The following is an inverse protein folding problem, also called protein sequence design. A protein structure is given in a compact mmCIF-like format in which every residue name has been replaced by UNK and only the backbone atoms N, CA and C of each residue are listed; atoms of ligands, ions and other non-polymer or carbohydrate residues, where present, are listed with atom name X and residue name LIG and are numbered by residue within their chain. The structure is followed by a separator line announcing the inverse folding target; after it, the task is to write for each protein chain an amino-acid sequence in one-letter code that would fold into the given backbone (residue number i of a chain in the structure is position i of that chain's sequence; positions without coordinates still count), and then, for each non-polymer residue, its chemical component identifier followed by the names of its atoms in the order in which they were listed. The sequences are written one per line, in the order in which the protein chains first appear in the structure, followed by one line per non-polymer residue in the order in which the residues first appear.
data_IF_778280597602
#
_entry.id   IF_778280597602
#
_cell.length_a   1.000
_cell.length_b   1.000
_cell.length_c   1.000
_cell.angle_alpha   90.00
_cell.angle_beta   90.00
_cell.angle_gamma   90.00
#
_symmetry.space_group_name_H-M   'P 1'
#
loop_
_entity.id
_entity.type
_entity.pdbx_description
1 polymer ?
#
# COMPACT_ATOMS: atom_id res chain seq x y z
N UNK A 1 -48.70 -0.79 -51.54
CA UNK A 1 -49.68 -2.00 -50.75
C UNK A 1 -48.64 -2.60 -49.94
N UNK A 2 -48.76 -1.83 -48.93
CA UNK A 2 -47.55 -2.30 -47.64
C UNK A 2 -48.76 -2.88 -46.40
N UNK A 3 -49.44 -4.22 -45.85
CA UNK A 3 -49.46 -4.30 -44.56
C UNK A 3 -48.78 -4.51 -43.46
N UNK A 4 -48.46 -3.69 -42.64
CA UNK A 4 -47.94 -3.96 -41.39
C UNK A 4 -48.51 -4.60 -39.86
N UNK A 5 -47.97 -5.65 -39.96
CA UNK A 5 -48.95 -6.61 -39.04
C UNK A 5 -48.94 -5.69 -37.47
N UNK A 6 -49.86 -5.35 -36.91
CA UNK A 6 -50.02 -4.00 -35.42
C UNK A 6 -50.14 -4.86 -34.51
N UNK A 7 -49.84 -6.30 -34.58
CA UNK A 7 -50.03 -7.09 -33.11
C UNK A 7 -49.45 -7.37 -32.13
N UNK A 8 -48.00 -7.15 -32.65
CA UNK A 8 -46.86 -7.58 -31.73
C UNK A 8 -46.59 -6.74 -30.67
N UNK A 9 -46.58 -5.38 -31.01
CA UNK A 9 -46.68 -4.18 -29.57
C UNK A 9 -47.25 -3.88 -28.58
N UNK A 10 -48.16 -4.55 -28.89
CA UNK A 10 -49.53 -4.33 -27.76
C UNK A 10 -48.98 -5.88 -26.12
N UNK A 11 -48.32 -6.48 -26.77
CA UNK A 11 -47.64 -8.06 -25.94
C UNK A 11 -46.68 -7.52 -25.65
N UNK A 12 -45.46 -7.12 -25.74
CA UNK A 12 -44.35 -6.40 -24.94
C UNK A 12 -44.52 -5.69 -24.11
N UNK A 13 -45.50 -4.65 -24.34
CA UNK A 13 -45.14 -3.40 -23.15
C UNK A 13 -46.14 -4.12 -22.04
N UNK A 14 -46.76 -5.30 -22.01
CA UNK A 14 -47.53 -5.56 -20.42
C UNK A 14 -47.09 -6.11 -20.03
N UNK A 15 -45.72 -6.88 -20.44
CA UNK A 15 -44.69 -7.72 -19.86
C UNK A 15 -43.62 -7.24 -18.98
N UNK A 16 -43.11 -5.94 -19.41
CA UNK A 16 -42.14 -5.24 -19.08
C UNK A 16 -43.30 -4.52 -17.54
N UNK A 17 -44.48 -4.03 -17.75
CA UNK A 17 -44.90 -3.33 -16.67
C UNK A 17 -45.27 -4.40 -15.32
N UNK A 18 -45.44 -5.61 -15.48
CA UNK A 18 -45.73 -6.63 -14.10
C UNK A 18 -44.52 -7.01 -13.95
N UNK A 19 -43.16 -6.95 -15.08
CA UNK A 19 -41.85 -7.13 -14.05
C UNK A 19 -41.42 -6.24 -12.97
N UNK A 20 -41.68 -4.81 -12.90
CA UNK A 20 -41.31 -3.50 -12.67
C UNK A 20 -42.10 -3.46 -11.24
N UNK A 21 -43.66 -4.12 -11.20
CA UNK A 21 -44.33 -4.24 -10.20
C UNK A 21 -43.91 -4.97 -9.07
N UNK A 22 -43.31 -6.33 -9.83
CA UNK A 22 -43.02 -7.30 -8.48
C UNK A 22 -41.87 -7.10 -8.17
N UNK A 23 -40.76 -6.07 -8.37
CA UNK A 23 -39.15 -5.59 -8.34
C UNK A 23 -39.47 -4.79 -7.24
N UNK A 24 -40.58 -3.66 -6.88
CA UNK A 24 -40.68 -2.69 -6.23
C UNK A 24 -40.98 -3.42 -4.70
N UNK A 25 -41.30 -4.58 -4.86
CA UNK A 25 -42.06 -5.28 -3.57
C UNK A 25 -41.42 -6.05 -2.84
N UNK A 26 -39.93 -6.64 -3.58
CA UNK A 26 -38.87 -7.09 -2.34
C UNK A 26 -38.10 -6.16 -1.68
N UNK A 27 -38.07 -4.86 -1.64
CA UNK A 27 -36.91 -3.98 -1.59
C UNK A 27 -37.75 -3.17 0.42
N UNK A 28 -38.93 -3.90 0.40
CA UNK A 28 -39.09 -3.33 2.09
C UNK A 28 -38.80 -3.67 3.40
N UNK A 29 -38.04 -5.06 3.08
CA UNK A 29 -37.87 -5.93 4.35
C UNK A 29 -36.23 -5.75 4.72
N UNK A 30 -35.83 -5.40 5.20
CA UNK A 30 -34.59 -4.72 6.03
C UNK A 30 -34.71 -3.48 6.48
N UNK A 31 -35.10 -3.26 7.83
CA UNK A 31 -34.86 -1.98 8.81
C UNK A 31 -34.03 -2.94 10.06
N UNK A 32 -33.00 -2.34 10.33
CA UNK A 32 -32.56 -2.89 11.59
C UNK A 32 -32.77 -2.34 12.67
N UNK A 33 -32.56 -3.02 13.41
CA UNK A 33 -33.63 -2.20 14.89
C UNK A 33 -31.88 -1.59 15.66
N UNK A 34 -32.81 -0.49 16.14
CA UNK A 34 -32.45 0.75 16.78
C UNK A 34 -31.82 0.04 18.38
N UNK A 35 -30.88 0.32 18.49
CA UNK A 35 -30.01 -0.27 19.26
C UNK A 35 -29.83 1.26 20.28
N UNK A 36 -30.09 1.34 21.95
CA UNK A 36 -30.03 2.57 22.83
C UNK A 36 -28.70 2.99 22.88
N UNK A 37 -28.38 4.16 23.62
CA UNK A 37 -27.54 4.59 24.27
C UNK A 37 -26.47 4.31 25.83
N UNK A 38 -25.72 3.77 25.87
CA UNK A 38 -25.14 3.15 27.13
C UNK A 38 -23.83 2.69 27.33
N UNK A 39 -22.80 3.07 27.08
CA UNK A 39 -21.90 2.85 28.64
C UNK A 39 -20.44 3.34 28.04
N UNK A 40 -19.64 4.51 28.53
CA UNK A 40 -18.54 4.66 28.46
C UNK A 40 -18.14 4.26 29.63
N UNK A 41 -16.81 3.32 28.88
CA UNK A 41 -15.79 2.54 29.58
C UNK A 41 -14.57 3.24 28.90
N UNK A 42 -13.57 3.92 29.44
CA UNK A 42 -12.36 4.29 29.55
C UNK A 42 -11.40 3.19 29.53
N UNK A 43 -11.05 3.20 28.29
CA UNK A 43 -9.60 2.28 28.18
C UNK A 43 -8.00 2.71 28.23
N UNK A 44 -7.27 2.13 28.88
CA UNK A 44 -5.95 2.51 28.87
C UNK A 44 -5.37 2.57 27.42
N UNK A 45 -4.70 4.16 26.57
CA UNK A 45 -3.80 4.34 25.80
C UNK A 45 -2.63 3.26 26.12
N UNK A 46 -1.86 2.03 25.22
CA UNK A 46 -0.69 1.42 24.93
C UNK A 46 -0.25 2.21 23.59
N UNK A 47 1.11 2.07 23.88
CA UNK A 47 1.94 1.79 21.90
C UNK A 47 1.74 3.74 21.48
N UNK A 48 2.94 4.44 21.55
CA UNK A 48 2.92 5.63 21.29
C UNK A 48 3.15 5.15 19.50
N UNK A 49 2.15 4.88 18.77
CA UNK A 49 2.48 4.86 17.34
C UNK A 49 2.30 6.28 17.18
N UNK A 50 3.24 7.42 16.17
CA UNK A 50 2.65 8.62 15.80
C UNK A 50 1.17 8.72 15.39
N UNK A 51 0.43 9.11 16.04
CA UNK A 51 -1.19 9.33 15.73
C UNK A 51 -1.73 10.33 15.07
N UNK A 52 -1.59 10.19 14.01
CA UNK A 52 -2.08 11.38 12.77
C UNK A 52 -3.47 10.56 12.96
N UNK A 53 -4.46 11.29 13.76
CA UNK A 53 -5.70 11.23 13.88
C UNK A 53 -6.64 11.17 12.24
N UNK A 54 -6.78 10.39 11.80
CA UNK A 54 -7.58 9.92 10.99
C UNK A 54 -8.94 9.79 11.25
N UNK A 55 -9.67 11.27 11.24
CA UNK A 55 -11.11 11.55 11.82
C UNK A 55 -11.85 10.50 10.13
N UNK A 56 -12.13 9.51 10.84
CA UNK A 56 -13.27 9.10 9.85
C UNK A 56 -14.54 9.54 9.82
N UNK A 57 -14.51 10.57 9.18
CA UNK A 57 -15.80 11.25 9.10
C UNK A 57 -16.47 10.52 7.52
N UNK A 58 -17.61 9.85 7.91
CA UNK A 58 -18.48 9.43 7.18
C UNK A 58 -19.16 10.46 6.33
N UNK A 59 -18.58 10.65 4.75
CA UNK A 59 -19.64 11.01 4.03
C UNK A 59 -18.74 12.68 3.46
N UNK A 60 -17.69 13.40 4.13
CA UNK A 60 -16.48 14.14 3.52
C UNK A 60 -15.95 13.85 2.00
N UNK A 61 -15.71 14.35 1.08
CA UNK A 61 -15.05 14.05 -0.03
C UNK A 61 -13.54 14.17 0.25
N UNK A 62 -12.46 13.70 0.28
CA UNK A 62 -11.35 14.05 0.07
C UNK A 62 -11.38 15.24 -0.13
N UNK A 63 -10.42 15.96 0.80
CA UNK A 63 -9.84 17.61 0.91
C UNK A 63 -8.40 17.32 0.01
N UNK A 64 -8.97 17.46 -1.02
CA UNK A 64 -7.47 17.73 -2.02
C UNK A 64 -6.11 18.25 -1.59
N UNK A 65 -6.23 19.20 -1.18
CA UNK A 65 -5.13 20.69 -0.39
C UNK A 65 -4.46 19.61 0.72
N UNK A 66 -5.35 19.17 1.48
CA UNK A 66 -4.68 18.39 2.79
C UNK A 66 -3.94 16.75 2.39
N UNK A 67 -4.89 16.18 1.42
CA UNK A 67 -3.79 15.04 0.38
C UNK A 67 -2.73 15.54 0.45
N UNK A 68 -2.28 17.04 -0.48
CA UNK A 68 -1.16 17.04 -1.05
C UNK A 68 -0.13 17.84 -0.10
N UNK A 69 -0.24 18.50 1.31
CA UNK A 69 0.03 18.31 2.49
C UNK A 69 0.46 17.31 3.05
N UNK A 70 -0.43 16.89 3.16
CA UNK A 70 0.31 14.84 3.75
C UNK A 70 1.34 14.39 2.97
N UNK A 71 1.17 14.67 1.72
CA UNK A 71 1.93 13.89 0.93
C UNK A 71 3.65 14.53 0.52
N UNK A 72 3.58 15.60 0.50
CA UNK A 72 4.79 16.55 0.70
C UNK A 72 5.72 16.43 1.87
N UNK A 73 4.86 15.49 3.17
CA UNK A 73 5.85 16.05 4.16
C UNK A 73 6.10 13.99 4.02
N UNK A 74 5.53 13.05 3.26
CA UNK A 74 5.41 11.38 3.75
C UNK A 74 6.80 11.23 3.34
N UNK A 75 7.01 9.67 3.53
CA UNK A 75 7.90 9.30 3.17
C UNK A 75 8.52 8.85 1.47
N UNK A 76 7.39 9.29 0.41
CA UNK A 76 7.33 9.89 -1.21
C UNK A 76 7.82 10.52 -1.22
N UNK A 77 7.84 11.51 -0.27
CA UNK A 77 8.50 12.96 -0.34
C UNK A 77 9.62 13.24 -0.64
N UNK A 78 10.79 12.34 0.05
CA UNK A 78 12.22 12.03 0.13
C UNK A 78 12.37 11.01 -0.85
N UNK A 79 12.87 11.42 -1.51
CA UNK A 79 13.01 10.48 -2.73
C UNK A 79 14.74 10.30 -3.36
N UNK A 80 15.48 11.32 -3.20
CA UNK A 80 16.70 11.15 -3.62
C UNK A 80 17.86 9.84 -2.92
N UNK A 81 18.55 9.12 -3.53
CA UNK A 81 19.42 8.13 -4.14
C UNK A 81 20.12 8.15 -4.94
N UNK A 82 21.31 7.36 -4.37
CA UNK A 82 22.73 7.51 -5.28
C UNK A 82 23.37 5.71 -5.61
N UNK A 83 23.35 5.32 -6.02
CA UNK A 83 24.37 4.15 -6.22
C UNK A 83 25.24 4.31 -5.53
N UNK A 84 26.40 2.82 -5.52
CA UNK A 84 27.49 2.96 -4.84
C UNK A 84 28.60 3.63 -6.00
N UNK A 85 28.18 3.78 -7.89
CA UNK A 85 28.51 3.90 -8.56
C UNK A 85 28.80 5.22 -8.72
N UNK A 86 27.59 6.18 -8.24
CA UNK A 86 27.41 7.46 -8.26
C UNK A 86 26.13 7.80 -9.40
N UNK A 87 25.60 7.01 -9.41
CA UNK A 87 24.21 6.79 -10.62
C UNK A 87 22.94 6.64 -10.06
N UNK A 88 22.25 7.33 -10.35
CA UNK A 88 20.63 7.22 -9.82
C UNK A 88 19.76 7.52 -11.14
N UNK A 89 20.34 7.27 -12.35
CA UNK A 89 18.91 7.50 -13.41
C UNK A 89 17.62 6.05 -13.59
N UNK A 90 18.39 5.06 -12.86
CA UNK A 90 17.48 3.91 -12.95
C UNK A 90 16.54 4.23 -11.82
N UNK A 91 16.87 4.73 -10.80
CA UNK A 91 15.84 5.31 -9.43
C UNK A 91 15.26 5.82 -9.71
N UNK A 92 15.23 7.15 -10.96
CA UNK A 92 14.44 7.96 -11.12
C UNK A 92 13.12 6.99 -11.79
N UNK A 93 13.34 5.84 -12.39
CA UNK A 93 11.62 5.06 -12.55
C UNK A 93 10.67 5.10 -11.46
N UNK A 94 10.98 5.14 -9.53
CA UNK A 94 10.79 4.81 -8.75
C UNK A 94 10.07 6.53 -8.04
N UNK A 95 11.53 6.77 -8.32
CA UNK A 95 11.41 7.98 -7.55
C UNK A 95 11.62 9.13 -8.31
N UNK A 96 11.24 10.51 -7.90
CA UNK A 96 10.98 12.07 -8.51
C UNK A 96 12.43 12.65 -8.61
N UNK A 97 13.00 13.20 -9.81
CA UNK A 97 11.77 13.74 -10.68
C UNK A 97 12.19 12.12 -12.06
N UNK A 98 10.61 12.14 -12.71
CA UNK A 98 10.33 10.94 -13.32
C UNK A 98 11.22 11.33 -14.28
N UNK A 99 12.34 10.90 -15.05
CA UNK A 99 13.39 11.17 -16.22
C UNK A 99 13.48 9.76 -16.39
N UNK A 100 12.28 8.71 -16.25
CA UNK A 100 12.43 7.06 -16.84
C UNK A 100 12.16 7.13 -18.26
N UNK A 101 12.79 6.17 -19.60
CA UNK A 101 12.46 5.78 -20.65
C UNK A 101 11.64 4.39 -20.62
N UNK A 102 10.74 4.17 -20.51
CA UNK A 102 10.93 2.36 -20.55
C UNK A 102 11.35 2.27 -21.69
N UNK A 103 11.84 0.23 -21.48
CA UNK A 103 12.18 -0.49 -22.35
C UNK A 103 11.07 -0.86 -23.23
N UNK A 104 11.74 -1.05 -24.30
CA UNK A 104 11.47 -1.06 -25.79
C UNK A 104 10.20 -2.39 -26.01
N UNK A 105 10.61 -3.10 -24.56
CA UNK A 105 9.38 -4.11 -24.61
C UNK A 105 8.13 -3.84 -23.77
N UNK A 106 8.08 -2.53 -23.05
CA UNK A 106 7.62 -2.15 -22.52
C UNK A 106 6.50 -0.64 -23.13
N UNK A 107 7.19 -0.72 -24.83
CA UNK A 107 6.10 0.60 -25.05
C UNK A 107 5.13 0.05 -26.44
N UNK A 108 4.18 0.61 -26.42
CA UNK A 108 3.05 0.11 -27.26
C UNK A 108 3.83 -0.21 -29.20
N UNK A 109 3.10 -1.20 -29.39
CA UNK A 109 3.32 -1.19 -30.94
C UNK A 109 3.41 0.24 -31.43
N UNK A 110 2.57 1.20 -31.50
CA UNK A 110 2.39 2.35 -32.22
C UNK A 110 3.75 3.30 -32.26
N UNK A 111 4.60 3.49 -30.76
CA UNK A 111 5.57 4.05 -30.51
C UNK A 111 6.71 3.26 -31.34
N UNK A 112 6.76 2.19 -32.12
CA UNK A 112 7.39 1.24 -32.28
C UNK A 112 7.55 1.83 -33.93
N UNK A 113 6.36 2.39 -34.01
CA UNK A 113 6.42 2.68 -35.83
C UNK A 113 7.03 3.60 -35.94
N UNK A 114 7.57 4.60 -35.20
CA UNK A 114 7.52 5.90 -35.40
C UNK A 114 9.20 5.41 -35.21
N UNK A 115 9.98 6.39 -36.01
CA UNK A 115 11.84 6.11 -36.32
C UNK A 115 12.36 7.42 -35.34
N UNK A 116 11.57 7.58 -34.32
CA UNK A 116 12.59 9.09 -33.46
C UNK A 116 13.40 7.87 -32.62
N UNK A 117 14.96 8.66 -32.09
CA UNK A 117 15.54 8.15 -31.28
C UNK A 117 15.69 9.19 -30.03
N UNK A 118 15.08 8.26 -28.51
CA UNK A 118 15.39 8.94 -27.19
C UNK A 118 16.38 8.87 -27.02
N UNK A 119 16.87 10.02 -26.55
CA UNK A 119 18.22 9.92 -25.84
C UNK A 119 18.17 9.28 -24.88
N UNK A 120 19.09 8.43 -24.34
CA UNK A 120 18.67 7.87 -22.57
C UNK A 120 18.81 9.06 -21.69
N UNK A 121 18.55 9.00 -20.62
CA UNK A 121 18.82 10.02 -19.43
C UNK A 121 20.23 10.13 -18.87
N UNK A 122 20.48 11.13 -18.96
CA UNK A 122 21.92 11.58 -17.87
C UNK A 122 22.02 10.58 -16.32
N UNK A 123 23.14 10.20 -16.60
CA UNK A 123 23.37 8.99 -15.34
C UNK A 123 23.40 9.46 -14.11
N UNK A 124 23.31 10.45 -14.13
CA UNK A 124 23.35 11.23 -12.53
C UNK A 124 22.24 12.36 -12.46
N UNK A 125 21.13 12.52 -12.06
CA UNK A 125 20.37 13.56 -11.60
C UNK A 125 20.65 14.26 -10.26
N UNK A 126 21.13 15.28 -10.41
CA UNK A 126 21.87 16.42 -9.33
C UNK A 126 20.75 16.26 -8.22
N UNK A 127 21.37 16.20 -6.92
CA UNK A 127 20.37 15.98 -5.88
C UNK A 127 19.25 17.38 -5.69
N UNK A 128 19.42 18.59 -5.92
CA UNK A 128 19.23 20.16 -6.16
C UNK A 128 17.47 19.86 -6.77
N UNK A 129 17.38 18.66 -7.75
CA UNK A 129 16.68 18.59 -8.81
C UNK A 129 15.26 17.43 -8.50
N UNK A 130 15.96 16.93 -7.26
CA UNK A 130 15.03 15.67 -6.68
C UNK A 130 13.68 16.52 -6.01
N UNK A 131 12.77 15.92 -6.01
CA UNK A 131 11.41 15.93 -5.40
C UNK A 131 10.60 15.16 -4.50
N UNK A 132 9.36 15.32 -4.19
CA UNK A 132 8.38 14.27 -3.92
C UNK A 132 7.43 13.95 -5.43
N UNK A 133 7.46 11.65 -5.10
CA UNK A 133 6.59 11.22 -6.64
C UNK A 133 5.53 12.45 -6.74
N UNK A 134 5.00 12.45 -8.11
CA UNK A 134 4.23 13.29 -8.23
C UNK A 134 2.61 12.67 -8.77
N UNK A 135 1.86 13.15 -8.46
CA UNK A 135 0.71 12.55 -8.19
C UNK A 135 0.36 11.70 -9.67
N UNK A 136 0.70 12.30 -10.73
CA UNK A 136 0.55 11.90 -11.85
C UNK A 136 0.91 10.42 -12.51
N UNK A 137 2.24 9.76 -11.06
CA UNK A 137 2.84 8.50 -11.49
C UNK A 137 1.78 7.72 -11.36
N UNK A 138 0.64 8.11 -10.04
CA UNK A 138 -0.34 6.65 -9.71
C UNK A 138 -1.38 7.29 -10.23
N UNK A 139 -2.04 8.40 -10.72
CA UNK A 139 -3.04 9.02 -10.92
C UNK A 139 -2.97 9.71 -12.37
N UNK A 140 -4.41 9.70 -13.08
CA UNK A 140 -4.35 10.23 -14.52
C UNK A 140 -4.56 11.40 -14.04
N UNK A 141 -3.65 12.61 -14.63
CA UNK A 141 -3.37 13.40 -14.25
C UNK A 141 -4.04 14.78 -15.57
N UNK A 142 -4.99 15.50 -15.86
CA UNK A 142 -5.54 15.76 -16.75
C UNK A 142 -4.81 17.03 -17.17
N UNK A 143 -4.84 17.48 -18.65
CA UNK A 143 -4.32 18.46 -19.19
C UNK A 143 -4.33 20.06 -18.93
N UNK A 144 -5.55 19.92 -18.03
CA UNK A 144 -5.52 20.90 -16.58
C UNK A 144 -5.36 21.22 -15.53
N UNK A 145 -4.38 20.08 -14.97
CA UNK A 145 -4.07 19.67 -13.22
C UNK A 145 -5.03 18.98 -12.72
N UNK A 146 -6.43 18.45 -13.31
CA UNK A 146 -7.44 18.09 -12.88
C UNK A 146 -6.75 16.28 -12.38
N UNK A 147 -6.93 15.43 -11.18
CA UNK A 147 -6.65 14.25 -10.52
C UNK A 147 -7.57 13.89 -10.74
N UNK A 148 -7.38 12.38 -11.43
CA UNK A 148 -8.34 11.70 -11.36
C UNK A 148 -8.14 10.63 -10.10
N UNK A 149 -9.29 10.38 -9.40
CA UNK A 149 -9.25 9.25 -7.98
C UNK A 149 -9.27 7.76 -8.02
N UNK A 150 -8.98 7.50 -10.03
CA UNK A 150 -8.62 6.17 -10.05
C UNK A 150 -7.56 5.97 -9.92
N UNK A 151 -6.75 4.56 -10.18
CA UNK A 151 -5.67 4.50 -10.19
C UNK A 151 -5.48 4.25 -11.82
N UNK A 152 -3.90 4.88 -12.23
CA UNK A 152 -3.62 4.85 -13.42
C UNK A 152 -2.04 4.91 -13.54
N UNK A 153 -1.34 3.93 -14.14
CA UNK A 153 0.15 4.05 -13.71
C UNK A 153 0.91 4.58 -15.18
N UNK A 154 1.37 5.89 -15.19
CA UNK A 154 2.19 6.30 -15.46
C UNK A 154 3.18 5.64 -16.72
N UNK A 155 3.52 4.88 -17.30
CA UNK A 155 4.04 4.12 -18.46
C UNK A 155 5.34 5.11 -18.89
N UNK A 156 4.89 6.46 -19.63
CA UNK A 156 5.78 7.26 -20.88
C UNK A 156 5.14 8.69 -20.30
N UNK A 157 6.52 9.44 -19.38
CA UNK A 157 6.28 10.51 -18.46
C UNK A 157 6.24 11.65 -20.48
N UNK A 158 6.94 11.94 -21.14
CA UNK A 158 7.10 12.54 -22.10
C UNK A 158 6.03 12.88 -22.92
N UNK A 159 5.33 11.32 -23.30
CA UNK A 159 4.00 11.94 -24.04
C UNK A 159 2.55 11.78 -22.73
N UNK A 160 2.79 11.42 -21.81
CA UNK A 160 1.82 11.31 -20.96
C UNK A 160 0.69 10.37 -21.14
N UNK A 161 1.56 9.18 -21.27
CA UNK A 161 0.72 7.97 -21.35
C UNK A 161 0.77 7.45 -20.18
N UNK A 162 -0.82 6.49 -20.01
CA UNK A 162 -1.12 5.65 -19.28
C UNK A 162 -1.64 4.48 -19.59
N UNK A 163 -1.08 3.60 -18.16
CA UNK A 163 -1.80 2.53 -18.50
C UNK A 163 -2.54 2.02 -17.17
N UNK A 164 -3.96 1.18 -18.02
CA UNK A 164 -4.79 0.81 -16.37
C UNK A 164 -4.63 -0.67 -15.33
N UNK A 165 -4.37 -0.38 -14.32
CA UNK A 165 -4.14 -1.08 -13.31
C UNK A 165 -5.30 -1.17 -12.58
N UNK A 166 -4.98 -2.81 -12.42
CA UNK A 166 -6.22 -3.58 -11.94
C UNK A 166 -6.47 -3.14 -10.78
N UNK A 167 -5.61 -3.03 -9.70
CA UNK A 167 -5.66 -2.54 -8.56
C UNK A 167 -3.91 -1.67 -7.28
N UNK A 168 -4.31 -1.31 -6.41
CA UNK A 168 -2.95 -0.48 -5.59
C UNK A 168 -2.13 -1.45 -5.31
N UNK A 169 -2.27 -2.95 -4.91
CA UNK A 169 -0.88 -3.98 -4.95
C UNK A 169 -0.18 -3.89 -6.84
N UNK A 170 -1.35 -3.72 -7.71
CA UNK A 170 -0.39 -3.81 -9.01
C UNK A 170 0.17 -2.84 -9.24
N UNK A 171 -0.05 -1.18 -8.78
CA UNK A 171 0.21 0.10 -8.65
C UNK A 171 1.16 -0.03 -7.72
N UNK A 172 1.30 -0.42 -7.27
CA UNK A 172 2.91 -0.19 -5.87
C UNK A 172 3.76 -0.97 -6.41
N UNK A 173 3.18 -2.29 -7.41
CA UNK A 173 4.30 -3.51 -7.51
C UNK A 173 5.17 -2.68 -8.73
N UNK A 174 4.68 -1.94 -9.41
CA UNK A 174 5.53 -1.22 -10.54
C UNK A 174 6.87 -0.72 -10.14
N UNK A 175 6.50 -0.31 -8.64
CA UNK A 175 7.85 -0.09 -7.84
C UNK A 175 8.75 -0.90 -6.83
N UNK A 176 7.63 -1.50 -6.28
CA UNK A 176 8.11 -2.28 -4.79
C UNK A 176 7.79 -3.30 -5.17
N UNK A 177 7.10 -4.07 -5.76
CA UNK A 177 7.41 -5.68 -5.76
C UNK A 177 8.42 -6.22 -7.70
N UNK A 178 8.61 -4.98 -8.27
CA UNK A 178 9.24 -5.62 -9.40
C UNK A 178 11.03 -6.20 -9.29
N UNK A 179 11.15 -7.48 -9.43
CA UNK A 179 12.69 -7.78 -8.97
C UNK A 179 13.27 -7.64 -10.29
N UNK A 180 12.94 -7.41 -11.37
CA UNK A 180 13.60 -7.05 -12.23
C UNK A 180 14.55 -5.78 -12.41
N UNK A 181 14.52 -5.20 -11.33
CA UNK A 181 14.98 -3.91 -11.50
C UNK A 181 16.59 -3.91 -11.34
N UNK A 182 16.86 -5.27 -11.06
CA UNK A 182 18.46 -5.47 -10.96
C UNK A 182 19.16 -4.32 -10.24
N UNK A 183 18.78 -3.66 -9.05
CA UNK A 183 19.64 -2.54 -8.42
C UNK A 183 20.09 -3.18 -7.48
N UNK A 184 21.23 -3.31 -7.16
CA UNK A 184 22.05 -3.69 -5.84
C UNK A 184 20.76 -3.09 -4.61
N UNK A 185 21.06 -4.09 -3.43
CA UNK A 185 20.38 -4.24 -2.31
C UNK A 185 18.75 -3.34 -2.59
N UNK A 186 18.13 -3.65 -3.66
CA UNK A 186 16.40 -3.48 -4.15
C UNK A 186 16.35 -5.07 -3.53
N UNK A 187 15.28 -4.79 -2.25
CA UNK A 187 14.27 -5.74 -1.88
C UNK A 187 12.88 -5.81 -2.60
N UNK A 188 12.76 -6.65 -3.28
CA UNK A 188 11.07 -6.28 -3.60
C UNK A 188 10.22 -6.93 -1.96
N UNK A 189 9.40 -5.94 -2.17
CA UNK A 189 7.85 -6.42 -1.35
C UNK A 189 7.34 -7.99 -1.64
N UNK A 190 7.29 -8.74 -1.06
CA UNK A 190 5.95 -9.97 -1.06
C UNK A 190 5.35 -9.86 -0.12
N UNK A 191 3.65 -9.34 -0.12
CA UNK A 191 3.17 -9.66 0.73
C UNK A 191 2.07 -11.27 0.50
N UNK A 192 2.32 -11.61 1.44
CA UNK A 192 2.51 -13.46 1.64
C UNK A 192 1.61 -13.71 3.27
N UNK A 193 1.47 -14.95 3.32
CA UNK A 193 0.79 -16.20 4.28
C UNK A 193 -0.71 -15.47 4.51
N UNK A 194 -0.66 -15.09 5.94
CA UNK A 194 -1.91 -14.64 6.53
C UNK A 194 -2.81 -13.83 6.04
N UNK A 195 -1.85 -12.60 5.21
CA UNK A 195 -2.51 -11.22 4.40
C UNK A 195 -2.13 -11.38 3.25
N UNK A 196 -1.82 -12.98 2.45
CA UNK A 196 -1.91 -13.10 1.18
C UNK A 196 -2.77 -12.05 0.02
N UNK A 197 -4.02 -12.49 0.14
CA UNK A 197 -5.15 -11.82 -0.31
C UNK A 197 -5.58 -10.02 -0.22
N UNK A 198 -4.56 -9.34 0.36
CA UNK A 198 -4.78 -7.98 1.13
C UNK A 198 -4.26 -6.84 -0.03
N UNK A 199 -5.05 -6.17 -0.17
CA UNK A 199 -4.26 -4.78 -1.24
C UNK A 199 -3.48 -4.08 -0.12
N UNK A 200 -2.68 -3.65 -1.00
CA UNK A 200 -1.38 -2.68 -0.26
C UNK A 200 -2.61 -1.33 0.71
N UNK A 201 -3.61 -0.75 0.01
CA UNK A 201 -4.35 0.45 0.58
C UNK A 201 -5.09 -0.32 1.54
N UNK A 202 -5.20 -1.94 1.97
CA UNK A 202 -6.22 -2.07 2.96
C UNK A 202 -5.23 -2.25 4.29
N UNK A 203 -3.77 -1.91 4.29
CA UNK A 203 -3.10 -1.33 5.48
C UNK A 203 -2.86 0.18 5.42
N UNK A 204 -2.33 0.60 4.44
CA UNK A 204 -1.55 1.70 3.95
C UNK A 204 -2.24 2.62 3.66
N UNK A 205 -2.01 3.76 4.06
CA UNK A 205 -2.44 5.35 3.42
C UNK A 205 -1.52 5.18 2.34
N UNK A 206 -1.51 5.27 1.27
CA UNK A 206 -0.85 5.75 -0.36
C UNK A 206 0.26 6.99 0.00
N UNK A 207 -0.96 7.76 0.59
CA UNK A 207 -0.35 9.30 0.59
C UNK A 207 0.77 10.02 1.85
N UNK A 208 0.55 9.34 2.91
CA UNK A 208 1.49 9.38 4.19
C UNK A 208 2.10 7.86 4.34
N UNK A 209 2.07 6.71 4.08
CA UNK A 209 2.73 5.21 3.98
C UNK A 209 2.46 5.00 5.38
N UNK A 210 1.86 5.86 6.26
CA UNK A 210 1.15 5.17 7.38
C UNK A 210 0.63 3.56 7.10
N UNK A 211 1.02 3.03 8.30
CA UNK A 211 0.31 1.29 8.36
C UNK A 211 0.00 0.88 9.65
N UNK A 212 -0.95 0.31 9.64
CA UNK A 212 -1.35 -0.14 11.19
C UNK A 212 -2.20 -1.13 11.03
N UNK A 213 -1.52 -2.03 12.13
CA UNK A 213 -2.27 -3.50 12.12
C UNK A 213 -3.43 -3.45 12.99
N UNK A 214 -3.57 -2.73 13.89
CA UNK A 214 -5.03 -2.41 14.77
C UNK A 214 -5.18 -1.22 14.74
N UNK A 215 -5.00 0.02 13.88
CA UNK A 215 -5.62 0.83 13.69
C UNK A 215 -7.03 0.40 12.45
N UNK A 216 -6.63 0.21 11.53
CA UNK A 216 -7.52 -0.30 10.60
C UNK A 216 -9.03 -1.10 10.82
N UNK A 217 -9.13 -0.92 11.90
CA UNK A 217 -10.26 -1.82 12.86
C UNK A 217 -9.75 -3.47 11.85
N UNK A 218 -8.56 -3.84 12.50
CA UNK A 218 -8.43 -5.56 11.78
C UNK A 218 -8.09 -6.15 13.25
N UNK A 219 -7.48 -5.59 14.30
CA UNK A 219 -6.85 -6.16 15.19
C UNK A 219 -7.29 -5.59 16.42
N UNK A 220 -8.17 -5.14 16.76
CA UNK A 220 -9.01 -4.08 17.96
C UNK A 220 -9.03 -4.75 19.36
N UNK A 221 -8.71 -6.34 19.30
CA UNK A 221 -8.94 -6.98 20.66
C UNK A 221 -7.85 -8.23 20.51
N UNK A 222 -6.75 -7.49 20.98
CA UNK A 222 -5.14 -8.23 20.68
C UNK A 222 -4.86 -8.84 22.13
N UNK A 223 -5.23 -8.13 23.28
CA UNK A 223 -5.13 -8.39 24.82
C UNK A 223 -5.73 -9.59 25.26
N UNK A 224 -4.89 -10.68 25.73
CA UNK A 224 -5.09 -11.61 26.65
C UNK A 224 -4.85 -12.98 25.68
N UNK A 225 -3.70 -12.48 24.11
CA UNK A 225 -3.06 -14.06 23.82
C UNK A 225 -1.57 -13.72 24.22
N UNK A 226 -0.55 -14.72 24.95
CA UNK A 226 0.44 -14.93 24.78
C UNK A 226 1.36 -13.87 24.32
N UNK A 227 2.47 -12.64 24.76
CA UNK A 227 3.40 -11.75 24.10
C UNK A 227 2.28 -11.17 23.29
N UNK A 228 0.90 -10.52 23.97
CA UNK A 228 0.47 -9.19 23.82
C UNK A 228 0.26 -8.48 25.46
N UNK A 229 1.37 -8.59 26.00
CA UNK A 229 1.12 -7.63 26.85
C UNK A 229 2.43 -6.55 27.12
N UNK A 230 2.32 -6.15 28.83
CA UNK A 230 3.45 -4.57 28.86
C UNK A 230 4.83 -5.32 28.78
N UNK A 231 5.55 -6.39 28.64
CA UNK A 231 6.85 -6.54 28.63
C UNK A 231 6.68 -7.02 26.67
N UNK A 232 5.62 -6.83 26.25
CA UNK A 232 6.28 -7.19 24.41
C UNK A 232 5.49 -5.69 23.72
N UNK A 233 5.10 -4.28 24.44
CA UNK A 233 4.84 -3.01 23.92
C UNK A 233 5.31 -2.26 23.00
N UNK A 234 7.17 -2.70 22.88
CA UNK A 234 7.90 -2.25 22.59
C UNK A 234 8.19 -3.48 21.48
N UNK A 235 7.90 -4.59 20.97
CA UNK A 235 7.69 -5.54 20.07
C UNK A 235 6.64 -4.99 18.88
N UNK A 236 7.06 -5.24 17.43
CA UNK A 236 6.41 -4.61 16.76
C UNK A 236 6.18 -6.04 16.03
N UNK A 237 4.77 -6.16 15.13
CA UNK A 237 3.91 -7.49 15.23
C UNK A 237 4.64 -8.34 14.63
N UNK A 238 5.46 -7.74 13.39
CA UNK A 238 6.36 -8.56 12.62
C UNK A 238 7.24 -9.42 13.36
N UNK A 239 8.05 -8.83 14.48
CA UNK A 239 9.21 -9.50 14.99
C UNK A 239 8.51 -10.63 15.62
N UNK A 240 7.04 -11.06 15.48
CA UNK A 240 6.87 -12.44 16.07
C UNK A 240 6.21 -13.09 14.93
N UNK A 241 5.40 -12.27 13.99
CA UNK A 241 4.35 -12.61 13.15
C UNK A 241 5.29 -12.96 12.03
N UNK A 242 6.25 -13.10 11.46
CA UNK A 242 7.11 -13.01 9.98
C UNK A 242 7.43 -14.33 9.60
N UNK A 243 6.85 -14.71 8.38
CA UNK A 243 7.28 -16.12 8.05
C UNK A 243 8.08 -15.86 6.78
N UNK A 244 8.83 -14.64 6.71
CA UNK A 244 9.59 -13.89 5.84
C UNK A 244 11.35 -15.17 6.29
N UNK A 245 10.95 -15.61 7.24
CA UNK A 245 12.56 -15.91 7.91
C UNK A 245 13.48 -14.55 7.87
N UNK A 246 12.96 -13.06 8.51
CA UNK A 246 13.76 -12.31 8.32
C UNK A 246 14.31 -12.04 10.07
N UNK A 247 15.44 -11.54 9.76
CA UNK A 247 16.26 -11.63 11.47
C UNK A 247 15.43 -10.62 12.36
N UNK A 248 15.44 -10.84 13.76
CA UNK A 248 14.91 -9.72 14.54
C UNK A 248 15.76 -9.63 16.08
N UNK A 249 16.12 -8.27 15.86
CA UNK A 249 16.52 -7.78 16.90
C UNK A 249 16.20 -6.02 17.46
N UNK A 250 16.77 -5.70 18.21
CA UNK A 250 16.60 -4.01 18.96
C UNK A 250 16.97 -3.11 17.87
N UNK A 251 16.15 -1.99 17.24
CA UNK A 251 16.26 -0.62 17.06
C UNK A 251 16.45 0.34 17.93
N UNK A 252 18.28 0.48 17.91
CA UNK A 252 18.21 1.83 18.49
C UNK A 252 18.10 2.92 18.61
N UNK A 253 17.82 3.43 17.74
CA UNK A 253 16.92 5.16 17.33
C UNK A 253 14.95 4.77 17.26
N UNK A 254 14.85 3.74 16.99
CA UNK A 254 13.30 3.47 17.17
C UNK A 254 12.83 3.53 18.54
N UNK A 255 13.59 2.50 19.14
CA UNK A 255 14.15 1.56 20.68
C UNK A 255 12.57 0.32 20.39
N UNK A 256 12.53 0.07 19.39
CA UNK A 256 11.69 -1.03 18.96
C UNK A 256 12.04 -2.50 18.25
N UNK A 257 11.99 -3.66 18.75
CA UNK A 257 11.73 -5.05 18.11
C UNK A 257 11.36 -5.11 17.13
N UNK A 258 12.16 -5.03 15.97
CA UNK A 258 11.41 -5.51 14.30
C UNK A 258 12.06 -6.29 13.54
N UNK A 259 11.48 -5.95 12.63
CA UNK A 259 12.38 -7.39 11.22
C UNK A 259 13.72 -6.70 10.58
N UNK A 260 14.82 -7.50 10.62
CA UNK A 260 15.25 -6.88 9.22
C UNK A 260 15.89 -7.81 8.22
N UNK A 261 16.03 -6.93 7.29
CA UNK A 261 16.83 -7.31 5.93
C UNK A 261 18.13 -8.55 6.28
N UNK A 262 18.23 -9.01 5.69
CA UNK A 262 19.67 -10.10 5.42
C UNK A 262 21.02 -8.95 5.66
N UNK A 263 21.88 -9.47 6.37
CA UNK A 263 23.35 -8.22 6.11
C UNK A 263 23.59 -8.20 4.83
N UNK A 264 23.98 -7.09 4.08
CA UNK A 264 24.74 -6.92 3.09
C UNK A 264 26.24 -7.50 3.16
N UNK A 265 26.92 -6.95 1.86
CA UNK A 265 28.19 -7.90 1.89
C UNK A 265 28.89 -7.26 3.01
N UNK A 266 28.98 -6.10 3.04
CA UNK A 266 29.57 -5.34 4.51
C UNK A 266 29.01 -5.47 6.14
N UNK A 267 28.46 -6.53 6.03
CA UNK A 267 27.89 -6.87 6.99
C UNK A 267 26.73 -5.90 7.77
N UNK A 268 26.09 -5.24 7.06
CA UNK A 268 25.30 -4.11 7.38
C UNK A 268 23.58 -4.61 7.26
N UNK A 269 23.11 -4.89 8.32
CA UNK A 269 21.91 -5.00 8.32
C UNK A 269 20.86 -4.35 8.63
N UNK A 270 19.33 -3.84 7.99
CA UNK A 270 18.55 -2.47 7.58
C UNK A 270 17.22 -2.93 8.12
N UNK A 271 16.80 -2.39 9.27
CA UNK A 271 15.58 -2.00 9.67
C UNK A 271 14.74 -2.39 8.40
N UNK A 272 13.61 -3.68 8.43
CA UNK A 272 12.44 -3.78 7.38
C UNK A 272 11.27 -4.37 8.39
N UNK A 273 9.60 -3.61 8.19
CA UNK A 273 8.47 -4.61 8.43
C UNK A 273 8.26 -5.60 7.14
N UNK A 274 8.41 -7.03 7.99
CA UNK A 274 7.80 -7.78 7.20
C UNK A 274 6.79 -7.65 6.51
N UNK A 275 6.42 -8.19 5.36
CA UNK A 275 4.92 -8.25 4.58
C UNK A 275 4.41 -9.63 4.22
N UNK A 276 5.16 -10.91 4.57
CA UNK A 276 4.95 -11.98 4.68
C UNK A 276 4.83 -12.48 6.18
N UNK A 277 3.37 -12.53 6.58
CA UNK A 277 2.84 -12.33 7.75
C UNK A 277 2.46 -14.10 8.13
N UNK A 278 2.51 -14.74 9.62
CA UNK A 278 1.49 -15.99 9.80
C UNK A 278 1.10 -15.61 11.02
N UNK A 279 0.04 -16.53 11.32
CA UNK A 279 -0.88 -16.41 12.33
C UNK A 279 -0.13 -17.34 13.53
N UNK A 280 0.83 -18.01 14.02
CA UNK A 280 1.32 -18.51 15.03
C UNK A 280 2.84 -17.59 14.75
N UNK A 281 2.94 -17.24 16.40
CA UNK A 281 4.21 -16.27 16.58
C UNK A 281 4.85 -17.57 17.06
N UNK A 282 6.56 -17.38 16.42
CA UNK A 282 7.62 -17.95 17.31
C UNK A 282 8.19 -17.12 18.51
N UNK A 283 8.37 -17.52 19.46
CA UNK A 283 8.82 -16.63 20.63
C UNK A 283 10.28 -17.29 20.89
N UNK A 284 10.67 -18.11 20.13
CA UNK A 284 12.38 -18.25 20.13
C UNK A 284 12.91 -17.68 19.07
N UNK A 285 12.44 -16.68 18.46
CA UNK A 285 13.29 -16.43 17.93
C UNK A 285 13.95 -14.61 18.93
N UNK A 286 13.00 -14.56 20.22
CA UNK A 286 13.51 -14.05 21.34
C UNK A 286 14.24 -14.56 22.67
N UNK A 287 13.03 -15.66 22.79
CA UNK A 287 13.68 -15.96 23.87
C UNK A 287 14.51 -17.45 23.94
N UNK A 288 15.92 -17.58 23.82
CA UNK A 288 16.70 -19.01 23.57
C UNK A 288 17.99 -18.59 24.21
N UNK A 289 18.53 -19.92 24.93
CA UNK A 289 19.84 -19.34 25.19
C UNK A 289 21.05 -19.09 24.45
N UNK A 290 21.60 -17.90 25.91
CA UNK A 290 22.73 -17.21 25.46
C UNK A 290 22.24 -16.29 24.38
N UNK A 291 21.02 -15.43 24.63
CA UNK A 291 20.70 -14.03 23.76
C UNK A 291 21.42 -13.09 24.01
N UNK A 292 22.13 -12.84 23.24
CA UNK A 292 22.80 -11.49 23.05
C UNK A 292 22.37 -10.64 24.19
N UNK A 293 21.32 -10.13 24.00
CA UNK A 293 20.44 -8.86 24.85
C UNK A 293 19.77 -9.20 26.48
N UNK A 294 20.56 -10.72 26.38
CA UNK A 294 19.89 -11.15 28.13
C UNK A 294 18.59 -11.07 28.21
N UNK A 295 17.95 -11.75 27.38
CA UNK A 295 15.94 -11.83 27.51
C UNK A 295 16.25 -13.49 28.49
N UNK A 296 15.16 -13.66 28.95
CA UNK A 296 14.52 -14.57 29.48
C UNK A 296 14.00 -15.68 28.58
N UNK A 297 14.82 -17.06 28.72
CA UNK A 297 14.51 -18.20 28.28
C UNK A 297 13.02 -18.28 28.39
N UNK A 298 12.39 -18.45 29.72
CA UNK A 298 11.15 -18.71 29.76
C UNK A 298 10.24 -17.87 29.14
N UNK A 299 9.52 -18.60 28.64
CA UNK A 299 8.35 -18.30 27.77
C UNK A 299 7.26 -18.33 28.61
N UNK A 300 6.44 -18.01 30.02
CA UNK A 300 5.47 -17.70 30.72
C UNK A 300 3.88 -17.73 29.73
N UNK A 301 3.26 -19.19 29.23
CA UNK A 301 1.86 -18.64 28.73
C UNK A 301 1.09 -18.20 30.18
N UNK A 302 0.46 -17.37 30.00
CA UNK A 302 -0.59 -16.85 31.25
C UNK A 302 -1.31 -17.90 31.36
#
# INVERSE_FOLDING_TARGET
MKRKNMTDTKIRCSLCLTFMLLLATLLVACQPDTVAPGVTQTQPQGGTELQVQVTEAAGAEPNLQEIQQAWQIGPHADTFVVTSEGENSVCARCHAPAVFIPSMDDVSEACLTCKFEIAPPPPLVPAEEWTNIECNVCHFVSKKGEVDPEYAWLLFLQIQEYEEVASSTELCGKCHAEADFNIPGYKPIFVGGAHADYLCTECHDAHVIAASCGSAGCHDEIQEIPGHDEDHEAVTCGACHDAGDLEVGPDEDLRVWLTFLPANAEGVSVPFTSHNTQLEANCERCHYPDNPWDLSEDVSTP
#
